data_IF_014878953568
#
_entry.id   IF_014878953568
#
_cell.length_a   1.000
_cell.length_b   1.000
_cell.length_c   1.000
_cell.angle_alpha   90.00
_cell.angle_beta   90.00
_cell.angle_gamma   90.00
#
_symmetry.space_group_name_H-M   'P 1'
#
loop_
_entity.id
_entity.type
_entity.pdbx_description
1 polymer ?
#
# COMPACT_ATOMS: atom_id res chain seq x y z
N UNK A 1 -5.98 -12.57 -6.68
CA UNK A 1 -6.88 -12.78 -5.35
C UNK A 1 -8.59 -12.52 -6.06
N UNK A 2 -8.75 -11.82 -6.57
CA UNK A 2 -10.52 -12.08 -7.76
C UNK A 2 -10.80 -13.52 -7.01
N UNK A 3 -10.65 -14.59 -8.01
CA UNK A 3 -11.53 -15.67 -7.77
C UNK A 3 -11.52 -15.80 -6.43
N UNK A 4 -10.36 -15.73 -5.42
CA UNK A 4 -10.90 -16.21 -4.12
C UNK A 4 -11.89 -15.17 -3.48
N UNK A 5 -11.95 -13.92 -3.69
CA UNK A 5 -12.98 -13.21 -3.36
C UNK A 5 -14.49 -14.00 -4.33
N UNK A 6 -14.18 -14.39 -5.86
CA UNK A 6 -15.58 -14.46 -6.38
C UNK A 6 -16.33 -16.22 -5.36
N UNK A 7 -15.52 -17.04 -4.72
CA UNK A 7 -15.29 -17.95 -4.42
C UNK A 7 -16.00 -18.13 -2.75
N UNK A 8 -15.62 -17.13 -2.23
CA UNK A 8 -15.97 -16.40 -0.74
C UNK A 8 -17.02 -15.81 -1.04
N UNK A 9 -17.53 -15.30 -2.22
CA UNK A 9 -18.95 -14.72 -2.04
C UNK A 9 -20.10 -15.62 -2.51
N UNK A 10 -19.52 -16.87 -3.38
CA UNK A 10 -20.57 -17.77 -3.82
C UNK A 10 -20.70 -19.13 -2.42
N UNK A 11 -19.87 -18.85 -1.29
CA UNK A 11 -19.80 -20.33 -0.49
C UNK A 11 -20.42 -19.28 0.81
N UNK A 12 -20.75 -17.82 1.25
CA UNK A 12 -21.26 -17.17 1.98
C UNK A 12 -20.00 -17.30 2.95
N UNK A 13 -18.51 -17.42 2.61
CA UNK A 13 -17.56 -17.36 3.69
C UNK A 13 -16.63 -16.04 3.47
N UNK A 14 -15.98 -16.50 4.74
CA UNK A 14 -14.97 -14.90 5.19
C UNK A 14 -13.53 -15.50 3.68
N UNK A 15 -13.11 -14.39 3.28
CA UNK A 15 -11.90 -14.38 2.52
C UNK A 15 -10.99 -13.21 3.11
N UNK A 16 -9.58 -13.18 2.91
CA UNK A 16 -8.54 -12.65 2.88
C UNK A 16 -7.99 -11.40 1.62
N UNK A 17 -8.13 -10.34 1.65
CA UNK A 17 -7.57 -9.93 -0.01
C UNK A 17 -7.14 -8.37 0.46
N UNK A 18 -6.03 -8.05 -0.69
CA UNK A 18 -5.56 -6.99 -0.54
C UNK A 18 -6.95 -5.98 -0.70
N UNK A 19 -6.97 -4.34 -0.32
CA UNK A 19 -8.34 -3.44 -0.53
C UNK A 19 -8.04 -3.31 -2.39
N UNK A 20 -7.06 -2.90 -2.98
CA UNK A 20 -7.22 -2.45 -4.11
C UNK A 20 -7.62 -3.92 -5.10
N UNK A 21 -8.09 -5.43 -4.88
CA UNK A 21 -8.74 -6.94 -4.99
C UNK A 21 -10.00 -6.20 -4.61
N UNK A 22 -10.28 -6.34 -3.66
CA UNK A 22 -11.58 -6.10 -3.25
C UNK A 22 -12.71 -4.78 -3.81
N UNK A 23 -11.41 -3.24 -3.91
CA UNK A 23 -12.35 -2.60 -4.47
C UNK A 23 -12.65 -2.55 -5.59
N UNK A 24 -11.99 -3.30 -6.81
CA UNK A 24 -12.03 -3.35 -8.40
C UNK A 24 -13.05 -4.51 -8.58
N UNK A 25 -13.53 -5.56 -7.34
CA UNK A 25 -14.56 -6.45 -7.59
C UNK A 25 -15.74 -6.10 -6.68
N UNK A 26 -15.69 -5.12 -5.83
CA UNK A 26 -16.83 -4.46 -5.21
C UNK A 26 -18.20 -4.86 -5.44
N UNK A 27 -18.40 -3.97 -6.78
CA UNK A 27 -19.49 -4.16 -7.53
C UNK A 27 -19.93 -5.45 -8.30
N UNK A 28 -19.55 -6.64 -7.86
CA UNK A 28 -19.74 -7.62 -8.18
C UNK A 28 -19.81 -8.96 -6.62
N UNK A 29 -19.72 -8.24 -5.57
CA UNK A 29 -19.73 -9.43 -4.68
C UNK A 29 -21.03 -8.42 -3.64
N UNK A 30 -21.03 -9.47 -2.71
CA UNK A 30 -22.23 -9.53 -1.61
C UNK A 30 -21.40 -9.39 -0.36
N UNK A 31 -20.18 -9.48 -0.71
CA UNK A 31 -18.73 -9.35 0.77
C UNK A 31 -18.98 -8.03 1.42
N UNK A 32 -18.65 -8.17 2.57
CA UNK A 32 -18.53 -6.67 3.33
C UNK A 32 -16.90 -6.86 4.21
N UNK A 33 -16.29 -5.83 4.15
CA UNK A 33 -15.29 -5.79 4.86
C UNK A 33 -15.36 -5.77 6.53
N UNK A 34 -15.08 -6.90 7.18
CA UNK A 34 -15.24 -7.02 8.54
C UNK A 34 -13.69 -6.03 9.64
N UNK A 35 -12.58 -6.58 8.69
CA UNK A 35 -11.09 -6.15 9.39
C UNK A 35 -10.83 -5.22 8.27
N UNK A 36 -10.30 -4.17 8.43
CA UNK A 36 -9.43 -3.26 7.22
C UNK A 36 -8.09 -2.87 7.72
N UNK A 37 -7.92 -2.95 9.07
CA UNK A 37 -6.61 -2.41 9.49
C UNK A 37 -6.07 -3.21 10.65
N UNK A 38 -4.61 -3.03 11.15
CA UNK A 38 -4.17 -3.50 12.51
C UNK A 38 -2.13 -4.06 11.77
N UNK A 39 -1.70 -3.72 12.61
CA UNK A 39 -0.14 -4.22 12.50
C UNK A 39 0.00 -5.58 11.52
N UNK A 40 -0.67 -6.50 11.58
CA UNK A 40 -0.91 -8.21 10.78
C UNK A 40 -1.27 -8.33 9.81
N UNK A 41 -2.27 -6.53 9.41
CA UNK A 41 -2.47 -6.50 7.69
C UNK A 41 -1.60 -5.46 6.99
N UNK A 42 -0.37 -5.04 7.63
CA UNK A 42 0.74 -4.17 6.96
C UNK A 42 1.18 -4.85 6.05
N UNK A 43 0.80 -4.78 4.98
CA UNK A 43 1.28 -4.87 3.17
C UNK A 43 2.53 -3.76 2.81
N UNK A 44 3.75 -4.35 3.13
CA UNK A 44 4.84 -3.00 3.16
C UNK A 44 5.25 -3.63 1.90
N UNK A 45 5.89 -2.70 0.92
CA UNK A 45 6.88 -2.30 0.00
C UNK A 45 7.99 -1.80 0.23
N UNK A 46 9.20 -2.76 -0.59
CA UNK A 46 10.57 -2.42 0.06
C UNK A 46 11.18 -2.26 -1.78
N UNK A 47 12.13 -1.52 -1.97
CA UNK A 47 12.85 -1.28 -3.65
C UNK A 47 14.00 -1.87 -3.05
N UNK A 48 14.65 -3.13 -3.31
CA UNK A 48 15.77 -4.18 -3.61
C UNK A 48 16.82 -3.74 -4.51
N UNK A 49 17.90 -3.31 -4.19
CA UNK A 49 19.00 -3.34 -5.15
C UNK A 49 19.50 -4.59 -5.32
N UNK A 50 19.63 -4.83 -6.83
CA UNK A 50 20.62 -5.93 -7.22
C UNK A 50 22.00 -5.93 -7.09
N UNK A 51 22.77 -6.63 -6.72
CA UNK A 51 24.17 -6.77 -6.06
C UNK A 51 24.45 -6.99 -7.71
N UNK A 52 25.40 -6.06 -7.90
CA UNK A 52 26.60 -5.76 -9.44
C UNK A 52 27.16 -7.32 -9.13
N UNK A 53 27.99 -7.69 -8.18
CA UNK A 53 28.57 -8.93 -7.62
C UNK A 53 28.20 -10.25 -8.08
N UNK A 54 26.90 -10.30 -8.09
CA UNK A 54 25.96 -11.62 -8.33
C UNK A 54 25.42 -11.48 -9.39
N UNK A 55 25.62 -10.55 -10.21
CA UNK A 55 24.83 -10.71 -11.15
C UNK A 55 25.43 -10.32 -12.51
N UNK A 56 25.55 -10.30 -13.78
CA UNK A 56 25.57 -9.59 -14.89
C UNK A 56 25.31 -8.61 -15.36
N UNK A 57 25.02 -7.65 -16.13
CA UNK A 57 24.29 -6.64 -16.99
C UNK A 57 23.31 -5.70 -15.96
N UNK A 58 23.71 -5.31 -14.58
CA UNK A 58 23.04 -5.01 -13.76
C UNK A 58 23.26 -3.13 -13.92
N UNK A 59 22.48 -2.11 -14.20
CA UNK A 59 22.32 -1.49 -14.40
C UNK A 59 22.43 -0.59 -12.66
N UNK A 60 22.84 -0.11 -12.34
CA UNK A 60 23.26 0.22 -11.49
C UNK A 60 22.87 1.73 -10.57
N UNK A 61 23.46 2.44 -11.68
CA UNK A 61 23.06 4.12 -11.97
C UNK A 61 21.90 4.47 -12.47
N UNK A 62 21.27 3.21 -12.96
CA UNK A 62 19.86 3.61 -13.22
C UNK A 62 18.94 3.45 -11.87
N UNK A 63 19.51 2.41 -11.59
CA UNK A 63 18.57 1.72 -10.66
C UNK A 63 18.81 2.62 -8.91
N UNK A 64 19.61 2.99 -9.32
CA UNK A 64 19.96 4.06 -8.00
C UNK A 64 18.90 5.74 -8.75
N UNK A 65 18.85 5.63 -9.90
CA UNK A 65 18.00 7.22 -10.03
C UNK A 65 16.61 6.85 -9.76
N UNK A 66 15.78 5.52 -10.14
CA UNK A 66 14.87 4.87 -9.83
C UNK A 66 14.66 5.08 -8.11
N UNK A 67 15.38 4.36 -7.31
CA UNK A 67 15.15 4.77 -6.10
C UNK A 67 15.06 5.98 -5.31
N UNK A 68 15.95 6.74 -5.77
CA UNK A 68 15.73 7.89 -5.38
C UNK A 68 14.48 9.02 -5.93
N UNK A 69 14.13 8.55 -7.51
CA UNK A 69 12.68 8.91 -7.80
C UNK A 69 11.95 8.76 -6.95
N UNK A 70 11.71 6.98 -6.81
CA UNK A 70 10.26 6.50 -6.07
C UNK A 70 10.19 6.78 -4.59
N UNK A 71 11.45 6.97 -3.70
CA UNK A 71 11.78 7.24 -2.34
C UNK A 71 11.08 8.93 -2.14
N UNK A 72 11.06 9.89 -3.01
CA UNK A 72 11.06 10.78 -3.17
C UNK A 72 9.70 11.67 -2.68
N UNK A 73 9.36 12.68 -1.94
CA UNK A 73 8.46 12.96 -1.07
C UNK A 73 7.42 13.02 -1.96
N UNK A 74 7.96 14.00 -3.48
CA UNK A 74 6.67 13.67 -4.72
C UNK A 74 6.20 12.38 -5.17
N UNK A 75 7.00 11.34 -5.19
CA UNK A 75 6.71 10.41 -5.69
C UNK A 75 5.50 9.78 -4.49
N UNK A 76 5.98 9.55 -3.31
CA UNK A 76 5.26 9.31 -2.14
C UNK A 76 4.15 10.13 -1.86
N UNK A 77 3.64 11.14 -2.45
CA UNK A 77 2.20 11.43 -2.75
C UNK A 77 1.56 11.39 -3.72
N UNK A 78 1.86 11.02 -4.43
CA UNK A 78 1.40 11.07 -6.15
C UNK A 78 1.07 9.21 -5.29
N UNK A 79 1.70 8.41 -5.13
CA UNK A 79 1.24 7.21 -4.47
C UNK A 79 0.12 7.78 -3.61
N UNK A 80 0.28 8.41 -2.44
CA UNK A 80 -0.97 8.56 -1.38
C UNK A 80 -2.03 9.00 -2.16
N UNK A 81 -2.33 9.86 -3.08
CA UNK A 81 -3.32 10.40 -3.96
C UNK A 81 -3.95 9.23 -4.89
N UNK A 82 -3.26 8.43 -5.08
CA UNK A 82 -3.57 7.63 -5.91
C UNK A 82 -5.22 6.22 -5.38
N UNK A 83 -5.58 6.22 -6.64
CA UNK A 83 -6.75 5.71 -6.72
C UNK A 83 -7.97 6.20 -6.03
N UNK A 84 -7.93 7.65 -4.81
CA UNK A 84 -9.03 8.75 -5.24
C UNK A 84 -9.77 9.04 -5.83
N UNK A 85 -9.60 9.11 -6.92
CA UNK A 85 -10.58 9.45 -7.98
C UNK A 85 -11.65 8.22 -8.13
N UNK A 86 -11.03 7.20 -8.45
CA UNK A 86 -11.26 5.97 -9.26
C UNK A 86 -12.28 5.57 -7.23
N UNK A 87 -11.63 4.97 -6.85
CA UNK A 87 -12.44 4.15 -5.83
C UNK A 87 -12.70 4.84 -4.46
N UNK A 88 -12.97 6.23 -4.59
CA UNK A 88 -13.19 7.19 -3.66
C UNK A 88 -12.32 6.95 -2.12
N UNK A 89 -10.96 6.54 -2.22
CA UNK A 89 -9.91 6.23 -1.35
C UNK A 89 -8.65 5.99 -1.83
N UNK A 90 -7.94 6.41 -0.97
CA UNK A 90 -6.49 6.12 -1.06
C UNK A 90 -5.74 4.39 -1.31
N UNK A 91 -5.12 3.96 -1.92
CA UNK A 91 -5.20 2.52 -1.67
C UNK A 91 -3.66 2.22 -1.16
N UNK A 92 -2.39 3.15 -0.86
CA UNK A 92 -1.16 3.03 -0.28
C UNK A 92 -1.24 4.13 0.30
N UNK A 93 -0.31 3.81 1.36
CA UNK A 93 -0.04 4.78 2.96
C UNK A 93 1.27 4.97 2.72
N UNK A 94 1.59 6.54 2.33
CA UNK A 94 3.25 6.57 1.94
C UNK A 94 4.12 6.78 3.42
N UNK A 95 5.13 6.37 3.37
CA UNK A 95 5.88 6.00 4.53
C UNK A 95 6.91 7.48 4.84
N UNK A 96 6.99 8.49 5.69
CA UNK A 96 8.10 9.40 6.13
C UNK A 96 8.96 9.13 7.34
N UNK A 97 10.51 9.49 7.06
CA UNK A 97 11.19 9.79 8.27
C UNK A 97 11.02 10.74 9.20
N UNK A 98 10.90 10.56 10.63
CA UNK A 98 11.78 9.10 11.39
C UNK A 98 10.71 8.70 11.55
N UNK A 99 9.32 8.94 11.59
CA UNK A 99 8.06 8.36 12.35
C UNK A 99 7.92 6.23 12.10
N UNK A 100 8.91 6.01 10.89
CA UNK A 100 9.11 4.37 10.51
C UNK A 100 10.34 3.76 11.28
N UNK A 101 11.02 4.45 11.68
CA UNK A 101 12.25 3.97 12.11
C UNK A 101 12.38 2.40 13.12
N UNK A 102 11.18 2.32 13.67
CA UNK A 102 11.43 1.18 14.94
C UNK A 102 9.70 0.85 14.52
N UNK A 103 9.57 -0.90 15.84
CA UNK A 103 9.00 -1.67 14.92
C UNK A 103 7.32 -1.06 15.87
N UNK A 104 6.22 -0.94 16.00
CA UNK A 104 5.14 -1.67 14.65
C UNK A 104 5.67 -1.13 13.53
N UNK A 105 6.26 0.09 12.97
CA UNK A 105 6.02 0.86 11.73
C UNK A 105 5.25 1.07 11.18
N UNK A 106 4.13 1.21 12.42
CA UNK A 106 3.46 2.18 12.00
C UNK A 106 2.71 3.20 11.78
N UNK A 107 2.89 4.01 10.66
CA UNK A 107 3.28 5.41 10.41
C UNK A 107 1.94 6.25 9.61
N UNK A 108 1.24 5.45 10.46
CA UNK A 108 -0.56 6.07 10.14
C UNK A 108 -0.56 7.91 10.41
N UNK A 109 0.25 8.25 11.00
CA UNK A 109 -0.11 9.99 11.65
C UNK A 109 0.61 10.85 10.38
N UNK A 110 0.69 10.95 9.23
CA UNK A 110 0.99 12.52 8.80
C UNK A 110 0.01 13.53 8.82
N UNK A 111 -1.18 13.02 9.45
CA UNK A 111 -1.97 14.11 9.96
C UNK A 111 -1.47 14.94 10.72
N UNK A 112 -0.59 15.96 11.13
CA UNK A 112 -0.66 16.91 11.80
C UNK A 112 -1.98 17.41 12.48
N UNK A 113 -1.92 17.48 13.69
CA UNK A 113 -3.55 18.25 14.19
C UNK A 113 -3.72 19.24 14.05
N UNK A 114 -4.21 18.84 12.76
CA UNK A 114 -5.90 20.29 12.45
C UNK A 114 -6.53 20.19 14.25
N UNK A 115 -6.43 21.33 14.39
CA UNK A 115 -7.40 21.58 15.71
C UNK A 115 -8.31 21.68 15.34
N UNK A 116 -9.23 20.05 15.64
CA UNK A 116 -10.52 20.25 16.23
C UNK A 116 -10.94 21.52 17.46
N UNK A 117 -11.11 22.63 17.13
CA UNK A 117 -11.45 23.52 18.21
C UNK A 117 -12.65 24.28 17.56
N UNK A 118 -14.17 23.68 18.07
CA UNK A 118 -15.04 24.51 18.01
C UNK A 118 -15.86 24.98 17.02
#
# INVERSE_FOLDING_TARGET
MGETLTLANQREAHGLSDIGTYLAFQDQLDLVQLVTGGDDLLNRYSAIVVNPDMAQGVMIDETDRFIDRISSNETKEFLGDFGLVVFGQPLFTPLYPPECTEPPYNCTTCSGSMNMTA
#
